data_IF_597624442560
#
_entry.id   IF_597624442560
#
_cell.length_a   1.000
_cell.length_b   1.000
_cell.length_c   1.000
_cell.angle_alpha   90.00
_cell.angle_beta   90.00
_cell.angle_gamma   90.00
#
_symmetry.space_group_name_H-M   'P 1'
#
loop_
_entity.id
_entity.type
_entity.pdbx_description
1 polymer ?
#
# COMPACT_ATOMS: atom_id res chain seq x y z
N UNK A 1 14.05 1.79 2.61
CA UNK A 1 13.16 1.42 1.40
C UNK A 1 11.83 2.71 2.00
N UNK A 2 11.28 3.58 0.52
CA UNK A 2 10.44 4.27 0.68
C UNK A 2 9.07 3.71 -0.12
N UNK A 3 7.66 3.63 0.66
CA UNK A 3 6.51 3.43 -0.18
C UNK A 3 6.06 4.36 0.48
N UNK A 4 5.28 4.51 -0.80
CA UNK A 4 4.67 5.16 -1.80
C UNK A 4 2.97 4.44 -2.27
N UNK A 5 1.75 5.33 -1.33
CA UNK A 5 0.77 4.56 -1.34
C UNK A 5 -0.23 5.60 -2.70
N UNK A 6 -0.75 4.88 -3.25
CA UNK A 6 -1.39 5.78 -4.16
C UNK A 6 -3.15 5.27 -3.88
N UNK A 7 -3.45 6.38 -3.65
CA UNK A 7 -5.00 6.03 -3.31
C UNK A 7 -6.07 7.21 -4.68
N UNK A 8 -7.03 6.76 -4.20
CA UNK A 8 -8.50 7.49 -5.20
C UNK A 8 -9.25 8.33 -4.91
N UNK A 9 -9.67 9.35 -5.34
CA UNK A 9 -10.85 9.90 -5.11
C UNK A 9 -12.07 9.67 -6.28
N UNK A 10 -12.66 9.75 -5.99
CA UNK A 10 -14.14 9.96 -7.26
C UNK A 10 -14.54 10.99 -7.60
N UNK A 11 -15.02 11.13 -8.82
CA UNK A 11 -15.90 12.24 -9.09
C UNK A 11 -16.30 13.39 -7.88
N UNK A 12 -17.15 12.03 -7.46
CA UNK A 12 -18.13 13.03 -6.16
C UNK A 12 -17.08 13.68 -5.12
N UNK A 13 -16.26 13.40 -4.93
CA UNK A 13 -14.99 14.03 -3.63
C UNK A 13 -14.85 12.44 -2.51
N UNK A 14 -15.23 11.80 -2.61
CA UNK A 14 -14.92 10.33 -1.73
C UNK A 14 -14.52 10.01 -2.13
N UNK A 15 -13.40 9.26 -0.95
CA UNK A 15 -12.24 7.99 -1.20
C UNK A 15 -12.91 6.96 -1.98
N UNK A 16 -12.29 6.65 -2.93
CA UNK A 16 -12.19 4.95 -3.28
C UNK A 16 -12.48 3.95 -1.93
N UNK A 17 -13.23 3.38 -2.38
CA UNK A 17 -13.83 2.44 -1.01
C UNK A 17 -12.56 1.50 -0.82
N UNK A 18 -12.01 0.52 -2.01
CA UNK A 18 -10.52 -0.06 -1.82
C UNK A 18 -9.54 0.77 -0.90
N UNK A 19 -9.49 1.97 -1.39
CA UNK A 19 -8.62 2.77 -0.73
C UNK A 19 -8.63 2.83 1.13
N UNK A 20 -9.92 3.15 1.24
CA UNK A 20 -10.54 2.96 2.47
C UNK A 20 -9.85 1.76 3.01
N UNK A 21 -10.31 0.88 2.45
CA UNK A 21 -9.98 -0.37 3.12
C UNK A 21 -8.65 -0.87 3.31
N UNK A 22 -7.84 -0.33 2.63
CA UNK A 22 -6.47 -1.03 2.73
C UNK A 22 -5.64 0.02 3.70
N UNK A 23 -6.42 1.16 4.03
CA UNK A 23 -5.89 2.59 4.85
C UNK A 23 -6.43 1.63 6.42
N UNK A 24 -7.13 1.00 6.34
CA UNK A 24 -7.99 1.12 7.52
C UNK A 24 -7.17 -0.49 7.63
N UNK A 25 -6.75 -1.60 7.28
CA UNK A 25 -5.92 -2.66 7.28
C UNK A 25 -5.07 -2.45 7.90
N UNK A 26 -3.93 -1.40 7.33
CA UNK A 26 -2.77 -0.89 7.37
C UNK A 26 -2.37 -0.31 8.99
N UNK A 27 -3.76 0.64 9.47
CA UNK A 27 -3.42 1.51 10.59
C UNK A 27 -4.26 -0.01 11.70
N UNK A 28 -4.81 -0.65 11.31
CA UNK A 28 -5.22 -2.14 12.27
C UNK A 28 -4.21 -2.52 12.99
N UNK A 29 -2.75 -2.57 12.22
CA UNK A 29 -2.07 -3.73 11.84
C UNK A 29 -0.71 -2.89 12.74
N UNK A 30 -0.76 -1.35 12.47
CA UNK A 30 0.17 -0.63 13.19
C UNK A 30 1.39 -0.57 12.44
N UNK A 31 0.49 -0.30 11.09
CA UNK A 31 1.54 -0.35 9.82
C UNK A 31 1.59 1.11 9.06
N UNK A 32 0.63 1.81 9.46
CA UNK A 32 0.18 3.27 8.42
C UNK A 32 1.80 3.95 8.50
N UNK A 33 2.25 4.05 9.77
CA UNK A 33 3.93 4.45 9.74
C UNK A 33 4.58 4.34 8.62
N UNK A 34 4.80 3.29 8.64
CA UNK A 34 5.47 2.57 7.48
C UNK A 34 5.15 2.70 5.53
N UNK A 35 4.13 3.70 5.35
CA UNK A 35 3.63 4.50 4.37
C UNK A 35 4.84 6.12 4.64
N UNK A 36 5.28 6.11 3.57
CA UNK A 36 6.07 7.74 4.04
C UNK A 36 5.37 8.70 2.84
N UNK A 37 5.07 8.56 2.09
CA UNK A 37 3.97 9.16 1.12
C UNK A 37 2.46 8.45 0.84
N UNK A 38 1.65 9.64 0.57
CA UNK A 38 0.31 9.41 0.00
C UNK A 38 0.50 10.27 -1.65
N UNK A 39 -0.54 9.68 -2.17
CA UNK A 39 -0.33 10.71 -3.48
C UNK A 39 -1.89 10.19 -4.27
N UNK A 40 -2.62 11.76 -4.56
CA UNK A 40 -3.71 11.06 -4.61
C UNK A 40 -4.37 11.13 -6.07
N UNK A 41 -4.75 10.34 -6.42
CA UNK A 41 -5.82 9.96 -7.97
C UNK A 41 -7.26 10.84 -7.95
N UNK A 42 -6.74 11.43 -8.56
CA UNK A 42 -8.49 12.46 -8.81
C UNK A 42 -8.89 11.71 -10.01
N UNK A 43 -10.69 10.80 -9.69
CA UNK A 43 -10.70 10.09 -11.49
C UNK A 43 -11.35 11.45 -12.50
N UNK A 44 -11.56 12.70 -11.95
CA UNK A 44 -11.97 13.43 -13.05
C UNK A 44 -10.87 14.71 -13.59
N UNK A 45 -9.83 13.92 -13.05
CA UNK A 45 -8.19 14.74 -13.14
C UNK A 45 -7.01 13.69 -13.72
N UNK A 46 -6.99 13.22 -15.28
CA UNK A 46 -6.20 12.85 -15.53
C UNK A 46 -4.55 13.53 -15.42
N UNK A 47 -4.79 14.64 -15.14
CA UNK A 47 -3.23 14.85 -14.73
C UNK A 47 -2.77 15.25 -13.07
N UNK A 48 -3.67 14.26 -12.20
CA UNK A 48 -3.54 14.66 -10.78
C UNK A 48 -2.28 13.35 -10.98
N UNK A 49 -1.26 13.78 -9.69
CA UNK A 49 -0.14 12.84 -9.45
C UNK A 49 -0.53 11.54 -8.94
N UNK A 50 -1.90 11.21 -8.42
CA UNK A 50 -1.97 9.82 -8.72
C UNK A 50 -2.30 9.21 -10.13
N UNK A 51 -2.69 9.73 -11.09
CA UNK A 51 -3.13 9.34 -12.19
C UNK A 51 -1.93 9.19 -12.82
N UNK A 52 -1.02 10.15 -12.53
CA UNK A 52 0.18 9.95 -13.87
C UNK A 52 0.76 9.21 -13.38
N UNK A 53 1.36 8.92 -11.56
CA UNK A 53 2.07 7.72 -11.51
C UNK A 53 1.23 6.17 -12.01
N UNK A 54 0.05 6.33 -12.09
CA UNK A 54 -0.29 4.94 -12.37
C UNK A 54 -0.09 4.57 -13.85
N UNK A 55 -0.23 5.84 -14.64
CA UNK A 55 -0.01 5.54 -16.20
C UNK A 55 1.39 4.95 -16.02
N UNK A 56 2.21 6.20 -15.31
CA UNK A 56 3.74 5.59 -15.65
C UNK A 56 3.77 4.20 -14.79
N UNK A 57 3.47 3.35 -14.52
CA UNK A 57 3.24 2.62 -14.04
C UNK A 57 2.56 1.08 -14.82
N UNK A 58 1.64 1.68 -15.53
CA UNK A 58 0.73 0.89 -15.83
C UNK A 58 -0.33 0.23 -15.39
N UNK A 59 -0.88 1.11 -14.31
CA UNK A 59 -2.20 0.47 -13.30
C UNK A 59 -3.00 1.68 -13.67
N UNK A 60 -3.68 0.76 -13.42
CA UNK A 60 -5.44 1.48 -13.74
C UNK A 60 -6.32 1.70 -12.43
N UNK A 61 -6.23 0.84 -11.42
CA UNK A 61 -6.87 0.35 -10.55
C UNK A 61 -5.97 1.45 -9.18
N UNK A 62 -6.71 1.74 -8.30
CA UNK A 62 -6.48 2.08 -6.86
C UNK A 62 -6.77 1.04 -5.92
N UNK A 63 -6.17 1.02 -4.77
CA UNK A 63 -4.93 1.82 -4.23
C UNK A 63 -3.75 0.87 -5.14
N UNK A 64 -2.98 1.49 -5.19
CA UNK A 64 -1.45 0.64 -5.56
C UNK A 64 -0.55 1.46 -4.12
N UNK A 65 0.59 0.38 -4.51
CA UNK A 65 1.84 1.00 -4.02
C UNK A 65 2.81 0.97 -4.58
N UNK A 66 4.10 1.98 -4.30
CA UNK A 66 4.94 1.97 -5.25
C UNK A 66 6.33 1.84 -4.05
N UNK A 67 7.19 0.90 -3.84
CA UNK A 67 8.04 0.10 -2.97
C UNK A 67 9.49 0.46 -3.91
N UNK A 68 10.22 1.62 -3.37
CA UNK A 68 11.15 1.82 -3.94
C UNK A 68 12.69 1.68 -2.83
N UNK A 69 13.63 1.01 -3.44
CA UNK A 69 14.76 0.29 -2.41
C UNK A 69 15.62 1.09 -2.92
N UNK A 70 16.66 1.63 -3.22
CA UNK A 70 17.71 2.14 -3.68
C UNK A 70 17.03 2.11 -5.43
N UNK A 71 17.89 2.04 -6.50
CA UNK A 71 17.51 1.74 -8.01
C UNK A 71 16.64 1.07 -8.14
N UNK A 72 16.00 0.48 -7.29
CA UNK A 72 14.73 -0.90 -7.47
C UNK A 72 13.39 -0.28 -7.08
N UNK A 73 12.60 -0.30 -8.48
CA UNK A 73 11.20 0.24 -7.93
C UNK A 73 10.28 -1.20 -8.31
N UNK A 74 8.95 -1.36 -7.09
CA UNK A 74 8.32 -2.15 -7.29
C UNK A 74 6.95 -2.11 -7.38
N UNK A 75 6.10 -2.30 -7.72
CA UNK A 75 4.54 -2.10 -7.37
C UNK A 75 3.96 -3.15 -7.19
N UNK A 76 2.76 -2.65 -5.96
CA UNK A 76 2.05 -3.72 -5.36
C UNK A 76 1.09 -3.03 -5.21
N UNK A 77 -0.17 -4.06 -6.12
CA UNK A 77 -1.70 -3.88 -6.05
C UNK A 77 -2.51 -4.53 -5.04
N UNK A 78 -1.91 -5.04 -4.44
CA UNK A 78 -2.76 -5.45 -2.68
C UNK A 78 -2.06 -5.42 -1.87
N UNK A 79 -2.55 -4.94 -0.98
CA UNK A 79 -2.13 -4.37 0.25
C UNK A 79 -1.76 -5.85 0.97
N UNK A 80 -2.26 -6.69 1.03
CA UNK A 80 -2.33 -8.11 1.46
C UNK A 80 -0.19 -8.32 1.52
N UNK A 81 -0.39 -8.58 -0.01
CA UNK A 81 0.93 -8.59 -0.69
C UNK A 81 1.90 -7.83 -0.45
N UNK A 82 1.43 -6.24 -0.07
CA UNK A 82 2.66 -5.40 0.52
C UNK A 82 3.31 -6.14 1.94
N UNK A 83 2.34 -5.99 2.52
CA UNK A 83 2.17 -6.21 4.04
C UNK A 83 3.18 -7.83 4.50
N UNK A 84 2.78 -8.77 3.29
CA UNK A 84 3.66 -9.68 3.82
C UNK A 84 4.50 -9.49 3.05
N UNK A 85 5.03 -8.86 1.99
CA UNK A 85 6.72 -9.48 1.63
C UNK A 85 7.60 -8.10 1.97
N UNK A 86 6.67 -7.20 2.40
CA UNK A 86 7.57 -6.01 2.88
C UNK A 86 7.49 -4.89 4.08
N UNK A 87 6.01 -5.17 4.62
CA UNK A 87 6.01 -4.12 5.72
C UNK A 87 6.11 -5.63 6.86
N UNK A 88 5.24 -6.56 6.88
CA UNK A 88 5.37 -7.70 7.28
C UNK A 88 6.76 -8.39 8.17
N UNK A 89 7.79 -8.48 6.93
CA UNK A 89 9.19 -8.50 6.92
C UNK A 89 10.03 -7.79 7.83
N UNK A 90 9.20 -6.65 8.12
CA UNK A 90 10.05 -5.79 8.96
C UNK A 90 10.02 -5.85 10.52
N UNK A 91 8.57 -6.93 10.61
CA UNK A 91 8.81 -6.97 12.30
C UNK A 91 10.46 -8.14 12.80
N UNK A 92 10.15 -7.73 14.09
CA UNK A 92 11.25 -8.10 14.53
C UNK A 92 11.73 -9.79 14.37
N UNK A 93 12.24 -10.50 14.63
CA UNK A 93 12.78 -12.00 14.72
C UNK A 93 11.87 -12.21 15.78
N UNK A 94 12.11 -12.22 16.51
CA UNK A 94 11.31 -12.30 18.08
C UNK A 94 10.07 -12.31 17.54
N UNK A 95 9.42 -11.39 17.30
CA UNK A 95 7.92 -11.01 17.03
C UNK A 95 7.45 -12.29 15.52
N UNK A 96 8.27 -12.61 14.96
CA UNK A 96 8.11 -14.25 13.62
C UNK A 96 8.34 -15.05 14.91
N UNK A 97 9.24 -15.60 15.27
CA UNK A 97 9.03 -16.38 16.43
C UNK A 97 7.91 -16.81 17.06
N UNK A 98 7.25 -15.85 17.36
CA UNK A 98 6.40 -16.00 18.43
C UNK A 98 4.82 -15.70 17.50
N UNK A 99 4.65 -15.23 16.70
CA UNK A 99 3.34 -16.21 15.37
C UNK A 99 3.33 -16.74 14.48
N UNK A 100 4.61 -18.09 14.18
CA UNK A 100 4.74 -18.94 13.47
C UNK A 100 4.36 -19.42 13.57
N UNK A 101 3.72 -19.85 15.06
CA UNK A 101 2.63 -20.92 15.49
C UNK A 101 1.08 -20.13 14.96
N UNK A 102 1.76 -19.92 14.89
CA UNK A 102 0.26 -19.95 14.71
C UNK A 102 0.05 -19.38 13.64
N UNK A 103 0.72 -19.62 13.26
CA UNK A 103 -0.65 -19.45 12.68
C UNK A 103 -0.29 -18.77 11.81
N UNK A 104 0.32 -19.97 12.05
CA UNK A 104 0.00 -19.66 11.63
C UNK A 104 -0.26 -19.28 11.58
N UNK A 105 0.24 -20.43 12.04
CA UNK A 105 -0.10 -20.42 12.12
C UNK A 105 -0.73 -20.32 12.21
N UNK A 106 -0.60 -20.38 12.75
CA UNK A 106 -0.71 -20.96 12.71
C UNK A 106 -1.09 -20.77 12.86
N UNK A 107 -0.93 -20.78 12.50
CA UNK A 107 -0.97 -21.19 13.46
C UNK A 107 -1.48 -20.99 12.95
#
# INVERSE_FOLDING_TARGET
>A
MHVTMVKKRLADGTECRKCVEATEHLRSRGLWDRVDAVVWAHEDDAESPGMVLGRRHGVASAPFFVVRHGPVEQVYLSVLQLVRERLGQTVTAAQQAATIDVDDLGI
#
